data_IF_628778582867
#
_entry.id   IF_628778582867
#
_cell.length_a   1.000
_cell.length_b   1.000
_cell.length_c   1.000
_cell.angle_alpha   90.00
_cell.angle_beta   90.00
_cell.angle_gamma   90.00
#
_symmetry.space_group_name_H-M   'P 1'
#
loop_
_entity.id
_entity.type
_entity.pdbx_description
1 polymer ?
#
# COMPACT_ATOMS: atom_id res chain seq x y z
N UNK A 1 11.02 -12.34 1.85
CA UNK A 1 10.76 -12.68 0.16
C UNK A 1 10.98 -11.09 0.44
N UNK A 2 12.03 -11.04 -0.98
CA UNK A 2 12.98 -9.95 -1.35
C UNK A 2 12.44 -9.99 -3.04
N UNK A 3 12.54 -8.30 -3.22
CA UNK A 3 12.48 -8.48 -5.04
C UNK A 3 13.25 -7.46 -5.27
N UNK A 4 14.40 -7.93 -5.98
CA UNK A 4 15.91 -7.27 -6.38
C UNK A 4 15.83 -7.31 -7.80
N UNK A 5 16.54 -6.09 -8.61
CA UNK A 5 17.07 -5.76 -9.56
C UNK A 5 17.20 -4.20 -9.89
N UNK A 6 17.46 -4.22 -11.48
CA UNK A 6 18.36 -2.79 -12.13
C UNK A 6 17.26 -2.20 -12.11
N UNK A 7 17.33 -0.42 -11.82
CA UNK A 7 16.04 0.37 -12.25
C UNK A 7 15.77 0.59 -13.23
N UNK A 8 14.39 1.04 -13.01
CA UNK A 8 13.16 0.29 -14.13
C UNK A 8 12.59 -0.88 -14.55
N UNK A 9 13.05 -1.53 -13.77
CA UNK A 9 12.62 -3.06 -14.11
C UNK A 9 11.23 -3.54 -13.46
N UNK A 10 10.57 -2.72 -12.91
CA UNK A 10 9.06 -2.84 -12.55
C UNK A 10 9.40 -2.83 -11.04
N UNK A 11 10.17 -2.91 -10.33
CA UNK A 11 10.08 -3.07 -8.99
C UNK A 11 8.61 -2.46 -8.18
N UNK A 12 9.20 -0.93 -8.47
CA UNK A 12 7.87 0.41 -7.43
C UNK A 12 6.41 -0.04 -8.04
N UNK A 13 6.38 -0.38 -9.55
CA UNK A 13 5.05 -0.76 -10.21
C UNK A 13 4.57 -2.38 -9.41
N UNK A 14 5.20 -3.06 -9.31
CA UNK A 14 4.86 -4.27 -8.77
C UNK A 14 4.39 -3.95 -6.98
N UNK A 15 5.48 -2.95 -6.31
CA UNK A 15 4.96 -2.70 -4.95
C UNK A 15 3.89 -2.06 -4.51
N UNK A 16 3.74 -0.63 -5.80
CA UNK A 16 2.24 -0.12 -6.23
C UNK A 16 1.04 -1.07 -6.30
N UNK A 17 0.89 -2.08 -7.18
CA UNK A 17 -0.06 -3.23 -7.42
C UNK A 17 0.08 -4.12 -6.11
N UNK A 18 0.82 -4.46 -5.34
CA UNK A 18 0.75 -5.06 -3.74
C UNK A 18 -0.08 -3.80 -3.12
N UNK A 19 0.45 -2.99 -2.87
CA UNK A 19 -0.63 -1.59 -1.91
C UNK A 19 -1.86 -1.47 -2.80
N UNK A 20 -2.20 -1.66 -3.66
CA UNK A 20 -3.79 -1.32 -4.64
C UNK A 20 -3.81 -0.26 -4.71
N UNK A 21 -2.31 0.74 -4.75
CA UNK A 21 -2.53 2.07 -5.29
C UNK A 21 -2.39 1.76 -7.02
N UNK A 22 -2.17 1.14 -7.99
CA UNK A 22 -2.34 0.54 -9.01
C UNK A 22 -2.76 -0.76 -9.34
N UNK A 23 -3.65 -0.93 -10.31
CA UNK A 23 -4.54 -2.40 -11.13
C UNK A 23 -3.66 -2.83 -11.96
N UNK A 24 -2.92 -4.29 -11.39
CA UNK A 24 -2.88 -4.75 -12.67
C UNK A 24 -3.63 -5.03 -13.67
N UNK A 25 -2.84 -4.84 -15.28
CA UNK A 25 -3.88 -4.99 -16.47
C UNK A 25 -4.21 -5.53 -16.47
N UNK A 26 -3.72 -7.19 -16.52
CA UNK A 26 -4.02 -8.36 -16.67
C UNK A 26 -3.58 -9.31 -15.48
N UNK A 27 -3.89 -10.52 -15.44
CA UNK A 27 -3.90 -11.81 -14.17
C UNK A 27 -4.76 -11.53 -12.82
N UNK A 28 -4.12 -12.29 -12.06
CA UNK A 28 -4.54 -11.98 -10.33
C UNK A 28 -4.35 -11.82 -9.63
N UNK A 29 -4.19 -10.99 -8.32
CA UNK A 29 -3.35 -10.71 -7.34
C UNK A 29 -4.26 -11.23 -6.13
N UNK A 30 -3.72 -12.03 -5.08
CA UNK A 30 -4.72 -12.71 -4.32
C UNK A 30 -3.40 -12.32 -2.83
N UNK A 31 -4.35 -11.52 -2.20
CA UNK A 31 -3.40 -11.35 -0.66
C UNK A 31 -4.13 -11.92 0.37
N UNK A 32 -3.43 -12.89 1.36
CA UNK A 32 -4.12 -13.51 2.38
C UNK A 32 -5.18 -14.42 2.16
N UNK A 33 -5.16 -15.03 0.86
CA UNK A 33 -6.17 -15.86 0.68
C UNK A 33 -7.65 -15.24 -0.26
N UNK A 34 -7.48 -13.86 -0.13
CA UNK A 34 -8.66 -13.01 -0.52
C UNK A 34 -8.31 -12.27 -2.45
N UNK A 35 -9.05 -12.58 -3.45
CA UNK A 35 -8.58 -12.22 -4.45
C UNK A 35 -9.17 -10.81 -4.94
N UNK A 36 -8.25 -10.08 -5.16
CA UNK A 36 -8.01 -8.71 -5.56
C UNK A 36 -9.26 -7.94 -6.82
N UNK A 37 -10.24 -7.13 -6.81
CA UNK A 37 -11.30 -7.27 -7.83
C UNK A 37 -10.73 -5.74 -8.05
N UNK A 38 -9.95 -5.81 -9.43
CA UNK A 38 -10.00 -4.46 -9.97
C UNK A 38 -10.87 -3.13 -9.89
N UNK A 39 -11.96 -3.80 -10.23
CA UNK A 39 -12.74 -2.83 -10.54
C UNK A 39 -13.85 -2.17 -8.76
N UNK A 40 -13.11 -2.91 -7.88
CA UNK A 40 -13.95 -2.71 -6.28
C UNK A 40 -13.06 -1.76 -5.61
N UNK A 41 -13.94 -1.05 -5.08
CA UNK A 41 -13.29 -0.39 -3.78
C UNK A 41 -12.34 -1.51 -2.72
N UNK A 42 -11.38 -1.42 -2.17
CA UNK A 42 -11.06 -2.31 -1.92
C UNK A 42 -11.13 -2.40 -0.10
N UNK A 43 -11.42 -3.49 0.45
CA UNK A 43 -12.31 -3.63 1.71
C UNK A 43 -11.53 -2.86 2.70
N UNK A 44 -11.52 -2.65 3.81
CA UNK A 44 -11.16 -2.66 4.92
C UNK A 44 -9.97 -3.50 5.35
N UNK A 45 -10.47 -4.63 4.85
CA UNK A 45 -9.47 -6.36 6.08
C UNK A 45 -7.88 -5.98 4.93
N UNK A 46 -8.35 -6.20 3.34
CA UNK A 46 -7.38 -5.71 2.04
C UNK A 46 -6.60 -4.81 2.33
N UNK A 47 -7.16 -3.69 2.64
CA UNK A 47 -6.38 -2.58 2.74
C UNK A 47 -4.93 -2.54 4.25
N UNK A 48 -5.45 -3.83 4.62
CA UNK A 48 -4.60 -3.94 6.13
C UNK A 48 -3.72 -4.62 6.06
N UNK A 49 -3.62 -5.89 5.15
CA UNK A 49 -2.83 -6.84 4.69
C UNK A 49 -1.66 -6.17 4.44
N UNK A 50 -1.70 -5.23 3.61
CA UNK A 50 -0.43 -4.40 3.20
C UNK A 50 -0.37 -2.94 3.04
N UNK A 51 1.12 -2.83 3.85
CA UNK A 51 1.53 -1.24 4.08
C UNK A 51 2.53 -1.12 3.43
N UNK A 52 2.88 0.03 2.44
CA UNK A 52 3.98 0.61 2.59
C UNK A 52 4.81 1.32 2.96
N UNK A 53 6.41 1.46 3.07
CA UNK A 53 6.91 2.20 3.38
C UNK A 53 7.86 2.85 2.27
N UNK A 54 8.04 4.29 2.45
CA UNK A 54 8.71 5.04 0.91
C UNK A 54 10.25 5.17 1.26
N UNK A 55 10.52 4.91 0.48
CA UNK A 55 12.39 5.22 0.30
C UNK A 55 12.77 6.47 1.02
N UNK A 56 12.18 7.53 0.60
CA UNK A 56 12.49 9.03 0.94
C UNK A 56 11.02 9.07 2.19
N UNK A 57 11.38 8.83 3.26
CA UNK A 57 10.64 9.25 4.49
C UNK A 57 10.70 10.68 4.97
N UNK A 58 11.25 11.66 4.39
CA UNK A 58 11.13 12.42 4.84
C UNK A 58 10.09 13.35 3.54
N UNK A 59 10.03 12.86 2.46
CA UNK A 59 8.95 13.51 1.43
C UNK A 59 7.90 12.97 2.01
N UNK A 60 7.33 11.91 2.92
CA UNK A 60 6.17 11.46 3.68
C UNK A 60 5.73 12.22 4.48
N UNK A 61 6.01 13.27 4.95
CA UNK A 61 6.12 13.93 6.26
C UNK A 61 5.18 15.15 6.07
N UNK A 62 4.30 15.29 6.47
CA UNK A 62 3.28 16.50 6.89
C UNK A 62 3.64 17.71 7.11
N UNK A 63 4.40 18.47 7.30
CA UNK A 63 4.65 19.80 8.37
C UNK A 63 4.14 20.30 9.04
N UNK A 64 2.57 20.23 8.39
CA UNK A 64 0.90 20.97 8.79
C UNK A 64 0.81 20.23 10.55
N UNK A 65 1.06 18.70 10.28
CA UNK A 65 0.75 17.56 11.47
C UNK A 65 2.28 17.52 12.30
N UNK A 66 1.60 17.24 13.28
CA UNK A 66 2.22 16.42 14.49
C UNK A 66 2.51 15.08 14.06
N UNK A 67 3.93 14.68 15.22
CA UNK A 67 4.44 13.14 14.47
C UNK A 67 2.97 12.06 15.19
N UNK A 68 2.81 12.98 16.23
CA UNK A 68 0.91 12.22 17.25
C UNK A 68 -0.18 12.00 15.67
N UNK A 69 -0.29 12.87 15.62
CA UNK A 69 -1.66 13.01 14.09
C UNK A 69 -1.05 12.31 12.75
N UNK A 70 0.38 12.21 12.80
CA UNK A 70 0.43 11.37 11.92
C UNK A 70 0.33 9.77 12.10
N UNK A 71 0.76 9.48 12.87
CA UNK A 71 0.58 7.88 13.99
C UNK A 71 -1.01 7.42 13.92
N UNK A 72 -1.83 8.38 14.75
CA UNK A 72 -2.93 8.05 14.88
C UNK A 72 -3.73 8.16 13.44
N UNK A 73 -3.71 8.48 12.49
CA UNK A 73 -4.25 8.83 11.29
C UNK A 73 -4.39 7.49 10.73
N UNK A 74 -3.24 6.66 10.46
CA UNK A 74 -3.48 5.09 10.07
C UNK A 74 -4.05 4.03 11.00
N UNK A 75 -4.30 4.42 11.83
CA UNK A 75 -5.00 3.64 13.65
C UNK A 75 -6.51 3.96 13.09
N UNK A 76 -6.58 4.90 13.25
CA UNK A 76 -8.19 5.69 13.00
C UNK A 76 -8.62 5.25 12.03
N UNK A 77 -7.94 4.85 10.46
CA UNK A 77 -8.76 4.12 9.51
C UNK A 77 -8.65 3.02 9.27
N UNK A 78 -7.90 2.18 10.39
CA UNK A 78 -8.06 1.18 9.73
C UNK A 78 -7.69 0.24 11.11
N UNK A 79 -8.94 0.74 12.37
CA UNK A 79 -9.47 0.24 13.31
C UNK A 79 -10.34 0.60 14.02
N UNK A 80 -11.22 1.66 13.29
CA UNK A 80 -12.54 1.54 13.36
C UNK A 80 -13.71 1.03 12.87
N UNK A 81 -13.66 -0.07 13.48
CA UNK A 81 -15.15 -1.05 13.24
C UNK A 81 -16.07 -0.36 14.03
#
# INVERSE_FOLDING_TARGET
LAVVGESGCGKSTLARQLTLIETPTAGELWLDGHRVEPKRRPDAALRRSVQIVFQDPYGSLNPRKTIRQMLEEPLLLNTRQ
#
